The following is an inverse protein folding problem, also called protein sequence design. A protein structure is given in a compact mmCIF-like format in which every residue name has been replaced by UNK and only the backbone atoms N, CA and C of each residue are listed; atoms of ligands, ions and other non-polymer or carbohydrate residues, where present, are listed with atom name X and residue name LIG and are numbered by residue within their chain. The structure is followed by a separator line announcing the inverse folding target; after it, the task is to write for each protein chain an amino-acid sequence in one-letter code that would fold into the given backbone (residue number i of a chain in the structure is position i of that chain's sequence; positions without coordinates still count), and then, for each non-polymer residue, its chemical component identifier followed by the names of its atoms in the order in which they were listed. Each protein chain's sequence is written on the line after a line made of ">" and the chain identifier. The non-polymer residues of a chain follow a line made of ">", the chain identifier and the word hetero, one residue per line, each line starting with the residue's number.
data_IF_787872666380
#
_entry.id   IF_787872666380
#
_cell.length_a   1.000
_cell.length_b   1.000
_cell.length_c   1.000
_cell.angle_alpha   90.00
_cell.angle_beta   90.00
_cell.angle_gamma   90.00
#
_symmetry.space_group_name_H-M   'P 1'
#
loop_
_entity.id
_entity.type
_entity.pdbx_description
1 polymer ?
#
# COMPACT_ATOMS: atom_id res chain seq x y z
N UNK A 1 -4.20 33.63 -10.21
CA UNK A 1 -3.81 35.10 -10.51
C UNK A 1 -2.30 35.02 -10.44
N UNK A 2 -1.88 35.12 -11.23
CA UNK A 2 -0.63 35.82 -11.76
C UNK A 2 -0.20 37.40 -11.38
N UNK A 3 0.60 37.45 -10.18
CA UNK A 3 0.66 38.84 -9.56
C UNK A 3 2.10 39.40 -10.45
N UNK A 4 2.22 39.10 -11.35
CA UNK A 4 3.60 39.21 -12.03
C UNK A 4 2.93 39.56 -13.50
N UNK A 5 2.07 39.45 -13.54
CA UNK A 5 1.55 39.82 -14.86
C UNK A 5 0.62 41.15 -15.44
N UNK A 6 -0.23 41.92 -15.73
CA UNK A 6 -0.88 42.75 -15.73
C UNK A 6 -2.10 42.58 -15.89
N UNK A 7 -2.51 41.90 -16.75
CA UNK A 7 -3.82 40.93 -16.55
C UNK A 7 -4.00 40.61 -15.24
N UNK A 8 -5.42 40.54 -14.95
CA UNK A 8 -6.48 39.57 -13.51
C UNK A 8 -6.64 38.39 -14.38
N UNK A 9 -6.26 36.95 -14.19
CA UNK A 9 -6.97 36.13 -14.33
C UNK A 9 -8.27 35.70 -13.65
N UNK A 10 -9.59 35.44 -13.98
CA UNK A 10 -10.52 34.51 -13.52
C UNK A 10 -10.00 33.20 -12.74
N UNK A 11 -10.89 32.94 -11.50
CA UNK A 11 -10.83 31.19 -11.51
C UNK A 11 -11.08 30.27 -12.89
N UNK A 12 -12.08 31.02 -13.86
CA UNK A 12 -12.16 29.98 -14.66
C UNK A 12 -10.30 30.19 -15.73
N UNK A 13 -10.30 30.39 -16.10
CA UNK A 13 -9.17 31.06 -16.82
C UNK A 13 -7.84 30.31 -16.18
N UNK A 14 -7.55 30.30 -14.94
CA UNK A 14 -6.82 29.43 -13.73
C UNK A 14 -6.91 28.11 -13.95
N UNK A 15 -7.84 27.70 -13.85
CA UNK A 15 -8.47 26.16 -14.07
C UNK A 15 -8.16 25.57 -15.57
N UNK A 16 -8.45 26.50 -16.32
CA UNK A 16 -8.31 25.72 -18.29
C UNK A 16 -6.75 25.65 -18.25
N UNK A 17 -5.98 26.95 -17.70
CA UNK A 17 -4.49 27.00 -17.85
C UNK A 17 -3.90 25.80 -16.97
N UNK A 18 -4.61 25.51 -15.67
CA UNK A 18 -3.57 24.29 -14.95
C UNK A 18 -4.09 22.81 -15.68
N UNK A 19 -5.85 22.84 -16.34
CA UNK A 19 -6.09 21.66 -17.00
C UNK A 19 -5.07 21.11 -18.70
N UNK A 20 -4.38 22.83 -19.25
CA UNK A 20 -3.49 22.24 -20.30
C UNK A 20 -1.80 22.31 -20.00
N UNK A 21 -1.57 22.75 -18.41
CA UNK A 21 -0.65 22.05 -17.96
C UNK A 21 0.18 20.91 -17.82
N UNK A 22 -1.41 20.46 -17.00
CA UNK A 22 -1.47 19.17 -16.61
C UNK A 22 -1.44 18.02 -17.90
N UNK A 23 -2.29 18.08 -18.49
CA UNK A 23 -2.50 17.21 -19.65
C UNK A 23 -0.78 17.39 -20.49
N UNK A 24 0.07 18.68 -20.73
CA UNK A 24 0.99 18.54 -21.38
C UNK A 24 1.75 17.89 -20.84
N UNK A 25 2.33 18.03 -19.32
CA UNK A 25 2.99 17.02 -18.25
C UNK A 25 3.03 15.54 -18.53
N UNK A 26 1.68 15.16 -18.06
CA UNK A 26 1.43 13.61 -18.09
C UNK A 26 1.60 13.39 -19.76
N UNK A 27 1.56 14.29 -21.12
CA UNK A 27 1.90 13.70 -22.32
C UNK A 27 3.60 13.47 -22.68
N UNK A 28 4.49 14.40 -21.47
CA UNK A 28 5.76 14.46 -21.61
C UNK A 28 6.20 13.25 -20.92
N UNK A 29 4.95 13.04 -19.81
CA UNK A 29 6.26 11.99 -18.96
C UNK A 29 5.30 10.24 -19.28
N UNK A 30 4.20 10.40 -20.15
CA UNK A 30 3.53 9.21 -20.35
C UNK A 30 3.34 8.91 -21.42
N UNK A 31 4.11 9.92 -22.58
CA UNK A 31 3.78 9.48 -23.70
C UNK A 31 2.13 10.16 -24.11
N UNK A 32 2.52 10.53 -25.51
CA UNK A 32 1.00 11.30 -26.47
C UNK A 32 -0.03 10.20 -26.52
N UNK A 33 -0.29 8.96 -25.93
CA UNK A 33 -1.32 7.88 -26.26
C UNK A 33 -2.23 8.17 -24.95
N UNK A 34 -2.75 8.70 -25.02
CA UNK A 34 -3.87 8.75 -23.35
C UNK A 34 -4.31 7.33 -23.33
N UNK A 35 -4.52 6.33 -24.21
CA UNK A 35 -4.51 5.02 -23.90
C UNK A 35 -3.73 3.96 -23.00
N UNK A 36 -2.16 4.87 -23.11
CA UNK A 36 -1.37 4.18 -22.54
C UNK A 36 -1.12 4.74 -20.70
N UNK A 37 -1.95 5.98 -20.36
CA UNK A 37 -2.37 6.45 -19.58
C UNK A 37 -3.01 5.60 -18.36
N UNK A 38 -2.53 4.50 -17.97
CA UNK A 38 -3.06 3.35 -17.06
C UNK A 38 -2.03 3.84 -15.70
N UNK A 39 -2.50 3.91 -14.80
CA UNK A 39 -2.35 4.75 -13.11
C UNK A 39 -1.27 3.61 -12.73
N UNK A 40 -1.86 2.31 -12.80
CA UNK A 40 -0.87 0.78 -11.97
C UNK A 40 0.25 0.46 -12.62
N UNK A 41 0.18 0.73 -14.04
CA UNK A 41 1.69 0.76 -14.92
C UNK A 41 2.72 1.93 -14.49
N UNK A 42 2.18 2.88 -14.24
CA UNK A 42 3.26 3.55 -13.94
C UNK A 42 3.30 4.10 -12.31
N UNK A 43 2.92 4.15 -11.62
CA UNK A 43 2.70 4.20 -10.08
C UNK A 43 2.85 2.96 -9.26
N UNK A 44 3.59 2.71 -9.16
CA UNK A 44 4.49 0.83 -9.18
C UNK A 44 4.79 0.95 -7.44
N UNK A 45 4.56 -0.07 -7.00
CA UNK A 45 5.18 -0.11 -4.98
C UNK A 45 6.52 -0.86 -5.43
N UNK A 46 7.73 -0.39 -4.28
CA UNK A 46 8.96 -1.21 -4.50
C UNK A 46 9.51 -0.63 -2.43
N UNK A 47 9.37 -2.40 -2.12
CA UNK A 47 9.62 -1.84 -0.78
C UNK A 47 11.24 -2.68 -0.13
N UNK A 48 11.89 -2.40 -0.41
CA UNK A 48 13.26 -2.58 0.04
C UNK A 48 13.64 -2.98 1.38
N UNK A 49 14.65 -4.40 0.93
CA UNK A 49 14.72 -4.91 2.24
C UNK A 49 16.09 -3.99 2.62
N UNK A 50 15.81 -3.75 4.23
CA UNK A 50 16.80 -3.19 4.89
C UNK A 50 18.19 -3.13 4.65
N UNK A 51 18.52 -3.88 4.00
CA UNK A 51 20.25 -4.25 3.61
C UNK A 51 20.61 -4.10 2.47
N UNK A 52 19.44 -4.04 1.35
CA UNK A 52 19.61 -3.37 0.00
C UNK A 52 20.09 -4.51 -1.05
N UNK A 53 19.67 -5.26 -0.54
CA UNK A 53 20.23 -6.83 -1.86
C UNK A 53 18.67 -7.17 -2.27
N UNK A 54 17.37 -6.51 -1.73
CA UNK A 54 16.63 -7.30 -2.50
C UNK A 54 15.14 -6.39 -2.13
N UNK A 55 14.32 -6.93 -2.91
CA UNK A 55 12.93 -5.76 -2.59
C UNK A 55 11.54 -6.62 -2.66
N UNK A 56 10.48 -6.29 -2.39
CA UNK A 56 8.86 -6.72 -2.51
C UNK A 56 8.05 -5.35 -3.56
N UNK A 57 7.04 -6.28 -3.95
CA UNK A 57 6.73 -5.33 -5.18
C UNK A 57 6.72 -5.05 -6.56
N UNK A 58 7.04 -4.42 -7.24
CA UNK A 58 6.93 -3.87 -8.73
C UNK A 58 6.01 -4.27 -9.21
N UNK A 59 4.63 -3.98 -8.62
CA UNK A 59 3.00 -4.28 -8.86
C UNK A 59 2.26 -2.75 -8.81
N UNK A 60 1.72 -2.51 -9.37
CA UNK A 60 0.76 -1.50 -9.30
C UNK A 60 0.12 -1.03 -7.57
N UNK A 61 0.49 -0.25 -7.57
CA UNK A 61 -0.34 0.38 -6.10
C UNK A 61 -1.16 1.15 -6.64
N UNK A 62 -2.25 1.34 -5.56
CA UNK A 62 -3.25 2.03 -5.46
C UNK A 62 -3.36 3.60 -4.35
N UNK A 63 -4.06 4.60 -4.44
CA UNK A 63 -4.04 5.62 -4.05
C UNK A 63 -3.29 6.48 -4.42
N UNK A 64 -2.70 7.28 -3.71
CA UNK A 64 -1.65 8.14 -3.62
C UNK A 64 -1.22 9.26 -2.54
N UNK A 65 -0.16 10.19 -2.39
CA UNK A 65 0.12 11.32 -1.59
C UNK A 65 -1.13 11.75 -0.86
N UNK A 66 -2.47 11.94 -1.39
CA UNK A 66 -3.18 12.77 -1.08
C UNK A 66 -4.67 11.76 -0.41
N UNK A 67 -4.50 10.41 -0.09
CA UNK A 67 -5.53 9.33 -0.33
C UNK A 67 -4.83 8.83 1.02
N UNK A 68 -5.70 7.79 1.74
CA UNK A 68 -6.12 6.75 2.85
C UNK A 68 -4.55 5.72 2.64
N UNK A 69 -4.57 5.13 2.09
CA UNK A 69 -3.30 4.51 1.11
C UNK A 69 -2.74 5.21 0.41
N UNK A 70 -1.48 5.90 1.43
CA UNK A 70 -0.64 7.00 1.19
C UNK A 70 0.20 5.98 0.32
N UNK A 71 0.84 6.48 -1.20
CA UNK A 71 1.92 6.26 -1.91
C UNK A 71 2.01 7.69 -2.55
N UNK A 72 3.50 7.55 -2.11
CA UNK A 72 3.94 9.22 -2.29
C UNK A 72 4.80 9.30 -4.18
N UNK A 73 4.87 9.92 -5.07
CA UNK A 73 5.53 9.86 -6.23
C UNK A 73 5.13 8.82 -7.22
N UNK A 74 6.10 8.58 -8.13
CA UNK A 74 5.63 7.39 -9.24
C UNK A 74 5.78 5.92 -8.99
N UNK A 75 7.42 5.79 -7.99
CA UNK A 75 7.49 4.65 -7.37
C UNK A 75 7.41 4.91 -5.98
N UNK A 76 6.39 4.27 -5.12
CA UNK A 76 6.65 4.20 -3.46
C UNK A 76 7.15 3.75 -2.97
N UNK A 77 7.37 4.11 -2.17
CA UNK A 77 9.29 4.05 -1.36
C UNK A 77 8.36 3.81 -0.16
N UNK A 78 7.28 4.48 0.70
CA UNK A 78 7.12 4.77 1.91
C UNK A 78 5.98 5.12 2.04
N UNK A 79 4.64 4.64 3.02
CA UNK A 79 3.37 4.70 3.12
C UNK A 79 2.90 3.30 4.58
N UNK A 80 1.95 3.53 4.34
CA UNK A 80 1.36 2.40 5.48
C UNK A 80 2.08 0.86 5.36
N UNK A 81 2.67 0.66 6.65
CA UNK A 81 3.36 -0.19 7.09
C UNK A 81 2.01 -1.46 7.55
N UNK A 82 2.39 -1.40 8.64
CA UNK A 82 1.21 -2.26 9.55
C UNK A 82 -0.18 -1.73 9.24
N UNK A 83 -1.10 -3.20 8.85
CA UNK A 83 -2.40 -2.92 8.83
C UNK A 83 -2.95 -3.61 9.77
N UNK A 84 -4.18 -3.03 10.01
CA UNK A 84 -4.87 -3.66 11.67
C UNK A 84 -6.37 -3.43 11.79
N UNK A 85 -7.21 -4.50 12.01
CA UNK A 85 -8.86 -4.40 12.46
C UNK A 85 -8.39 -5.14 13.94
N UNK A 86 -9.40 -4.87 14.42
CA UNK A 86 -9.64 -5.07 15.45
C UNK A 86 -10.76 -5.20 15.97
N UNK A 87 -11.28 -6.31 16.28
CA UNK A 87 -12.65 -6.59 17.11
C UNK A 87 -12.43 -6.46 18.56
N UNK A 88 -13.63 -6.05 19.19
CA UNK A 88 -13.50 -5.27 20.50
C UNK A 88 -14.32 -6.63 21.52
N UNK A 89 -14.32 -6.75 22.68
CA UNK A 89 -14.99 -7.64 23.21
C UNK A 89 -14.43 -8.23 24.41
N UNK A 90 -15.23 -9.40 25.03
CA UNK A 90 -14.55 -9.82 26.11
C UNK A 90 -12.99 -10.83 25.85
N UNK A 91 -13.19 -11.36 24.94
CA UNK A 91 -12.55 -12.22 23.66
C UNK A 91 -11.94 -11.04 22.83
N UNK A 92 -10.48 -10.33 22.52
CA UNK A 92 -10.56 -9.61 21.58
C UNK A 92 -9.57 -10.27 20.68
N UNK A 93 -10.31 -9.43 19.21
CA UNK A 93 -9.27 -10.32 18.04
C UNK A 93 -8.92 -9.30 17.19
N UNK A 94 -7.28 -9.73 16.76
CA UNK A 94 -6.69 -8.72 16.00
C UNK A 94 -6.19 -9.46 14.61
N UNK A 95 -6.25 -8.75 13.98
CA UNK A 95 -6.19 -8.94 12.47
C UNK A 95 -5.19 -8.40 11.88
N UNK A 96 -4.24 -8.53 11.45
CA UNK A 96 -2.79 -7.95 11.09
C UNK A 96 -1.73 -8.50 9.98
N UNK A 97 -1.56 -7.44 9.21
CA UNK A 97 -0.62 -7.64 8.17
C UNK A 97 0.11 -6.57 7.72
N UNK A 98 1.19 -6.46 7.29
CA UNK A 98 2.59 -5.97 6.85
C UNK A 98 2.95 -6.09 5.55
N UNK A 99 4.09 -4.66 4.95
CA UNK A 99 4.28 -4.74 3.67
C UNK A 99 5.68 -5.70 3.68
N UNK A 100 6.41 -6.94 4.26
CA UNK A 100 6.96 -7.72 4.36
C UNK A 100 6.66 -9.39 4.76
N UNK A 101 7.74 -9.83 5.34
CA UNK A 101 6.78 -11.24 5.60
C UNK A 101 8.01 -11.10 7.48
N UNK A 102 7.54 -12.16 8.27
CA UNK A 102 8.28 -12.08 9.61
C UNK A 102 9.62 -12.39 9.59
N UNK A 103 10.10 -12.90 8.55
CA UNK A 103 12.20 -13.17 8.61
C UNK A 103 12.50 -12.18 7.63
N UNK A 104 13.51 -11.49 7.62
CA UNK A 104 14.59 -10.89 7.19
C UNK A 104 15.10 -11.39 6.06
N UNK A 105 15.24 -12.85 6.19
CA UNK A 105 16.08 -13.92 5.35
C UNK A 105 14.54 -14.08 4.25
N UNK A 106 15.66 -13.86 3.10
CA UNK A 106 14.99 -13.77 1.47
C UNK A 106 14.71 -15.75 1.28
N UNK A 107 15.22 -16.15 1.65
CA UNK A 107 15.30 -18.14 1.15
C UNK A 107 14.06 -18.47 2.59
N UNK A 108 13.13 -17.63 3.47
CA UNK A 108 12.43 -17.98 4.71
C UNK A 108 11.04 -18.46 4.10
N UNK A 109 10.29 -19.59 3.69
CA UNK A 109 8.73 -19.18 3.53
C UNK A 109 8.12 -17.85 4.22
N UNK A 110 8.59 -17.00 5.01
CA UNK A 110 7.96 -16.23 6.02
C UNK A 110 8.39 -14.86 5.07
N UNK A 111 9.23 -14.60 4.57
CA UNK A 111 10.24 -13.68 3.56
C UNK A 111 8.81 -12.58 3.00
N UNK A 112 8.30 -13.01 1.92
CA UNK A 112 6.99 -12.19 1.52
C UNK A 112 5.36 -12.79 1.79
N UNK A 113 5.34 -13.85 2.74
CA UNK A 113 4.27 -14.55 3.08
C UNK A 113 2.63 -13.39 3.56
N UNK A 114 3.00 -12.26 4.00
CA UNK A 114 2.03 -11.46 4.89
C UNK A 114 2.18 -10.39 3.46
N UNK A 115 3.52 -9.84 2.79
CA UNK A 115 2.93 -8.79 1.73
C UNK A 115 2.00 -9.47 0.90
N UNK A 116 1.79 -10.93 0.56
CA UNK A 116 1.40 -11.07 -0.13
C UNK A 116 -0.30 -10.72 0.60
N UNK A 117 -0.76 -11.12 1.33
CA UNK A 117 -1.76 -10.67 1.96
C UNK A 117 -2.30 -9.47 2.02
N UNK A 118 -1.12 -7.96 2.42
CA UNK A 118 -1.03 -6.75 2.37
C UNK A 118 -1.16 -5.92 0.95
N UNK A 119 -0.68 -6.58 0.04
CA UNK A 119 -1.06 -6.00 -1.17
C UNK A 119 -2.32 -6.60 -2.09
N UNK A 120 -2.21 -8.12 -2.19
CA UNK A 120 -3.46 -8.71 -2.49
C UNK A 120 -4.94 -8.64 -2.26
N UNK A 121 -5.45 -6.85 -2.97
CA UNK A 121 -7.10 -6.57 -2.60
C UNK A 121 -7.53 -7.89 -3.62
N UNK A 122 -8.46 -8.39 -2.54
CA UNK A 122 -9.26 -9.30 -3.27
C UNK A 122 -10.69 -8.87 -3.73
N UNK A 123 -11.10 -8.20 -4.83
CA UNK A 123 -12.38 -7.80 -5.75
C UNK A 123 -13.31 -8.35 -5.18
N UNK A 124 -13.48 -10.18 -4.77
CA UNK A 124 -14.75 -10.42 -4.94
C UNK A 124 -15.19 -10.05 -3.42
N UNK A 125 -14.61 -10.00 -2.36
CA UNK A 125 -14.64 -9.64 -0.92
C UNK A 125 -14.78 -7.97 -0.30
N UNK A 126 -13.84 -7.36 -1.68
CA UNK A 126 -13.62 -5.83 -1.49
C UNK A 126 -13.05 -5.22 -0.10
N UNK A 127 -11.66 -6.54 0.17
CA UNK A 127 -11.14 -6.67 1.21
C UNK A 127 -9.94 -7.20 0.80
N UNK A 128 -8.72 -6.35 1.70
CA UNK A 128 -7.61 -6.78 1.84
C UNK A 128 -7.11 -8.04 2.79
N UNK A 129 -6.13 -9.22 3.17
CA UNK A 129 -6.02 -10.63 3.92
C UNK A 129 -5.13 -9.93 5.33
N UNK A 130 -5.85 -10.59 5.89
CA UNK A 130 -5.21 -10.68 7.08
C UNK A 130 -4.94 -11.96 7.67
N UNK A 131 -3.94 -11.84 9.09
CA UNK A 131 -3.96 -12.77 9.50
C UNK A 131 -3.80 -12.27 10.97
N UNK A 132 -4.57 -14.08 11.63
CA UNK A 132 -5.07 -13.26 13.45
C UNK A 132 -4.02 -13.17 13.87
N UNK A 133 -3.83 -12.59 15.07
CA UNK A 133 -2.69 -12.22 15.91
C UNK A 133 -2.77 -12.69 16.90
N UNK A 134 -1.96 -13.39 17.58
CA UNK A 134 -2.25 -13.85 19.05
C UNK A 134 -1.60 -13.51 19.95
N UNK A 135 -1.46 -13.12 21.34
CA UNK A 135 -0.47 -12.30 22.15
C UNK A 135 -1.04 -13.51 23.58
N UNK A 136 0.63 -13.89 24.06
CA UNK A 136 0.33 -14.83 25.04
C UNK A 136 1.01 -13.97 26.50
N UNK A 137 0.15 -13.84 27.33
CA UNK A 137 0.93 -13.36 28.71
C UNK A 137 1.89 -14.01 29.86
N UNK A 138 1.78 -15.35 28.92
CA UNK A 138 3.02 -16.28 29.51
C UNK A 138 3.76 -17.19 28.77
N UNK A 139 4.55 -17.46 28.88
CA UNK A 139 5.51 -18.71 29.07
C UNK A 139 4.79 -20.15 28.53
N UNK A 140 3.83 -20.48 29.29
CA UNK A 140 3.22 -21.55 29.81
C UNK A 140 1.79 -21.21 28.60
N UNK A 141 1.37 -20.19 28.92
CA UNK A 141 0.26 -19.87 27.42
C UNK A 141 0.84 -19.93 26.24
N UNK A 142 1.76 -19.79 26.25
CA UNK A 142 2.48 -19.55 24.19
C UNK A 142 2.65 -21.29 24.45
N UNK A 143 3.26 -22.58 25.46
CA UNK A 143 3.84 -23.45 25.00
C UNK A 143 2.28 -24.58 25.21
N UNK A 144 1.70 -24.13 25.32
CA UNK A 144 0.20 -24.61 25.51
C UNK A 144 -0.56 -24.28 24.00
N UNK A 145 0.13 -23.42 23.38
CA UNK A 145 -0.53 -23.13 21.67
C UNK A 145 0.10 -23.75 20.84
N UNK A 146 -0.85 -24.32 19.80
CA UNK A 146 -0.06 -25.16 18.79
C UNK A 146 0.20 -23.87 17.85
N UNK A 147 -0.20 -22.61 17.64
CA UNK A 147 0.48 -21.90 16.54
C UNK A 147 1.13 -21.05 17.41
N UNK A 148 3.00 -21.86 16.90
CA UNK A 148 3.87 -20.90 17.13
C UNK A 148 4.20 -20.14 16.51
N UNK A 149 4.06 -20.60 14.89
CA UNK A 149 4.26 -19.68 13.88
C UNK A 149 3.43 -20.55 12.97
N UNK A 150 1.99 -20.53 12.91
CA UNK A 150 1.25 -21.28 11.76
C UNK A 150 -0.07 -21.14 11.50
N UNK A 151 -0.53 -20.02 10.69
CA UNK A 151 -1.56 -19.07 9.96
C UNK A 151 -3.06 -19.67 10.18
N UNK A 152 -3.91 -19.01 11.01
CA UNK A 152 -5.55 -19.53 10.38
C UNK A 152 -5.91 -18.02 9.44
N UNK A 153 -6.02 -18.22 8.29
CA UNK A 153 -6.22 -17.21 7.57
C UNK A 153 -7.51 -16.95 7.18
N UNK A 154 -8.17 -16.04 7.76
CA UNK A 154 -9.42 -15.61 7.99
C UNK A 154 -10.00 -14.60 7.01
N UNK A 155 -10.74 -14.51 6.09
CA UNK A 155 -11.08 -13.43 5.40
C UNK A 155 -12.27 -12.91 6.30
N UNK A 156 -12.57 -11.66 6.69
CA UNK A 156 -13.25 -10.85 7.04
C UNK A 156 -14.51 -10.72 6.13
N UNK A 157 -15.76 -10.78 6.45
CA UNK A 157 -16.40 -10.60 5.22
C UNK A 157 -16.59 -8.55 5.53
#
# INVERSE_FOLDING_TARGET
>A
DNHETAEIETLEDIMVLALHQCYNDLAEDLGSDTADWIYGAHHTLNVEHLAGFTSLGGTAHPGSRYTLNVGGGWTVDSGPSRRMVVRHGSSPAYYTTYPGGQSGNMFSQHWSDLFDLWNGYDETTNHYGYTEEHFYASVAEFGDAVTGIERDITFIP
#
